data_IF_819346242817
#
_entry.id   IF_819346242817
#
_cell.length_a   1.000
_cell.length_b   1.000
_cell.length_c   1.000
_cell.angle_alpha   90.00
_cell.angle_beta   90.00
_cell.angle_gamma   90.00
#
_symmetry.space_group_name_H-M   'P 1'
#
loop_
_entity.id
_entity.type
_entity.pdbx_description
1 polymer ?
#
# COMPACT_ATOMS: atom_id res chain seq x y z
N UNK A 1 22.65 -6.64 9.83
CA UNK A 1 21.31 -5.98 8.71
C UNK A 1 20.24 -7.57 9.04
N UNK A 2 19.93 -7.80 10.28
CA UNK A 2 18.88 -8.63 10.71
C UNK A 2 17.04 -8.35 10.90
N UNK A 3 16.68 -6.99 10.37
CA UNK A 3 15.42 -6.28 10.54
C UNK A 3 14.26 -6.54 9.50
N UNK A 4 14.77 -6.90 8.21
CA UNK A 4 13.98 -6.93 6.94
C UNK A 4 14.09 -8.30 6.76
N UNK A 5 14.31 -9.10 6.87
CA UNK A 5 14.40 -10.29 6.44
C UNK A 5 12.87 -11.20 6.65
N UNK A 6 12.36 -11.28 7.46
CA UNK A 6 11.29 -11.79 8.40
C UNK A 6 9.71 -11.24 7.83
N UNK A 7 9.35 -10.13 6.94
CA UNK A 7 8.49 -9.35 6.77
C UNK A 7 7.77 -10.57 5.24
N UNK A 8 9.08 -10.93 4.70
CA UNK A 8 8.56 -11.58 3.50
C UNK A 8 8.29 -13.31 3.72
N UNK A 9 8.29 -13.62 5.06
CA UNK A 9 7.88 -15.11 5.46
C UNK A 9 6.30 -15.01 6.10
N UNK A 10 6.00 -13.61 7.08
CA UNK A 10 4.37 -13.58 7.04
C UNK A 10 3.50 -13.62 5.98
N UNK A 11 3.70 -15.38 5.78
CA UNK A 11 2.39 -15.83 4.97
C UNK A 11 0.75 -14.67 4.89
N UNK A 12 0.35 -13.68 4.34
CA UNK A 12 -0.73 -13.43 4.74
C UNK A 12 -1.78 -14.53 4.99
N UNK A 13 -2.16 -14.87 6.47
CA UNK A 13 -3.11 -15.46 6.65
C UNK A 13 -4.62 -14.81 6.44
N UNK A 14 -4.50 -13.57 6.86
CA UNK A 14 -5.39 -12.47 6.10
C UNK A 14 -5.14 -12.03 4.60
N UNK A 15 -6.53 -12.94 4.16
CA UNK A 15 -7.09 -13.29 2.66
C UNK A 15 -6.55 -11.78 1.62
N UNK A 16 -5.58 -11.03 2.09
CA UNK A 16 -5.33 -9.78 1.66
C UNK A 16 -3.93 -10.02 1.04
N UNK A 17 -3.45 -10.44 -0.55
CA UNK A 17 -2.25 -10.39 -1.04
C UNK A 17 -2.01 -9.02 -0.84
N UNK A 18 -0.09 -8.62 -0.61
CA UNK A 18 0.37 -7.58 -0.64
C UNK A 18 0.11 -6.49 -1.83
N UNK A 19 -0.28 -6.98 -3.02
CA UNK A 19 -0.90 -6.11 -3.51
C UNK A 19 -2.32 -5.59 -4.05
N UNK A 20 -3.03 -6.68 -2.90
CA UNK A 20 -4.63 -6.02 -3.01
C UNK A 20 -4.55 -4.77 -2.41
N UNK A 21 -3.80 -4.85 -1.28
CA UNK A 21 -3.63 -3.92 -0.17
C UNK A 21 -3.15 -2.59 -0.80
N UNK A 22 -2.14 -2.60 -1.72
CA UNK A 22 -1.04 -1.51 -2.76
C UNK A 22 -2.25 -0.86 -3.88
N UNK A 23 -2.78 -1.87 -4.19
CA UNK A 23 -3.64 -1.72 -5.05
C UNK A 23 -4.82 -0.65 -4.76
N UNK A 24 -5.73 -0.97 -3.59
CA UNK A 24 -6.97 -0.37 -2.91
C UNK A 24 -6.26 0.78 -2.12
N UNK A 25 -5.16 0.44 -1.37
CA UNK A 25 -4.31 2.18 -1.27
C UNK A 25 -4.23 2.93 -2.42
N UNK A 26 -3.84 2.89 -3.29
CA UNK A 26 -3.68 3.72 -4.54
C UNK A 26 -5.15 4.31 -5.15
N UNK A 27 -5.97 3.34 -5.21
CA UNK A 27 -7.56 3.82 -5.60
C UNK A 27 -7.78 4.66 -4.64
N UNK A 28 -7.92 3.84 -3.42
CA UNK A 28 -8.34 4.90 -2.01
C UNK A 28 -8.08 6.44 -1.94
N UNK A 29 -6.39 6.50 -2.47
CA UNK A 29 -5.82 7.74 -1.78
C UNK A 29 -5.88 8.37 -3.45
N UNK A 30 -6.28 8.02 -4.67
CA UNK A 30 -6.41 9.26 -5.87
C UNK A 30 -7.86 9.47 -5.53
N UNK A 31 -8.36 8.81 -4.96
CA UNK A 31 -10.30 9.72 -4.88
C UNK A 31 -10.53 10.46 -3.64
N UNK A 32 -9.22 10.29 -2.96
CA UNK A 32 -9.01 11.10 -1.39
C UNK A 32 -9.11 12.70 -1.57
N UNK A 33 -8.94 13.57 -1.22
CA UNK A 33 -8.59 15.68 -1.16
C UNK A 33 -6.97 15.56 -1.42
N UNK A 34 -6.06 14.60 -0.70
CA UNK A 34 -5.01 14.30 -0.42
C UNK A 34 -4.29 13.89 -1.46
N UNK A 35 -4.75 13.04 -2.34
CA UNK A 35 -4.87 12.70 -3.95
C UNK A 35 -4.46 13.39 -4.80
N UNK A 36 -5.61 14.41 -4.98
CA UNK A 36 -6.34 15.35 -6.26
C UNK A 36 -5.58 16.83 -5.47
N UNK A 37 -4.73 16.84 -4.44
CA UNK A 37 -3.70 17.87 -3.68
C UNK A 37 -2.51 17.37 -4.12
N UNK A 38 -2.28 16.11 -4.45
CA UNK A 38 -0.84 15.33 -5.08
C UNK A 38 -0.99 15.57 -6.07
N UNK A 39 -1.69 15.88 -7.26
CA UNK A 39 -2.19 16.21 -8.11
C UNK A 39 -1.85 16.96 -8.55
N UNK A 40 -2.17 18.35 -8.09
CA UNK A 40 -1.49 19.53 -8.21
C UNK A 40 -0.36 20.10 -8.00
N UNK A 41 0.11 19.07 -6.98
CA UNK A 41 1.77 19.82 -7.11
C UNK A 41 3.13 19.04 -8.40
N UNK A 42 3.41 19.91 -8.93
CA UNK A 42 4.44 19.60 -10.19
C UNK A 42 5.36 18.25 -9.86
#
# INVERSE_FOLDING_TARGET
MAKIQNISEIHPTLGFTEFDILEKYRKSFNESELGKLHSVFP
#
